data_IF_802591814738
#
_entry.id   IF_802591814738
#
_cell.length_a   1.000
_cell.length_b   1.000
_cell.length_c   1.000
_cell.angle_alpha   90.00
_cell.angle_beta   90.00
_cell.angle_gamma   90.00
#
_symmetry.space_group_name_H-M   'P 1'
#
loop_
_entity.id
_entity.type
_entity.pdbx_description
1 polymer ?
#
# COMPACT_ATOMS: atom_id res chain seq x y z
N UNK A 1 -20.05 -30.68 -6.70
CA UNK A 1 -20.73 -30.52 -7.48
C UNK A 1 -21.32 -28.94 -7.69
N UNK A 2 -20.85 -28.03 -7.18
CA UNK A 2 -21.09 -26.79 -7.08
C UNK A 2 -20.27 -25.83 -7.83
N UNK A 3 -18.75 -26.51 -8.00
CA UNK A 3 -18.00 -25.20 -8.49
C UNK A 3 -18.42 -25.12 -10.49
N UNK A 4 -19.07 -26.40 -10.68
CA UNK A 4 -19.61 -26.48 -12.44
C UNK A 4 -20.20 -25.54 -12.77
N UNK A 5 -21.29 -25.57 -11.47
CA UNK A 5 -22.55 -24.53 -11.82
C UNK A 5 -22.38 -22.99 -11.90
N UNK A 6 -21.16 -22.49 -10.75
CA UNK A 6 -20.68 -21.31 -11.12
C UNK A 6 -19.14 -20.94 -12.59
N UNK A 7 -18.67 -21.91 -12.65
CA UNK A 7 -18.18 -22.22 -13.97
C UNK A 7 -19.03 -21.52 -15.33
N UNK A 8 -20.12 -22.62 -15.22
CA UNK A 8 -21.08 -22.37 -16.46
C UNK A 8 -22.16 -20.93 -16.52
N UNK A 9 -21.95 -20.51 -15.30
CA UNK A 9 -22.21 -18.70 -15.28
C UNK A 9 -21.64 -18.01 -15.50
N UNK A 10 -20.20 -17.91 -15.13
CA UNK A 10 -19.55 -17.54 -15.47
C UNK A 10 -18.81 -17.17 -16.84
N UNK A 11 -19.07 -18.37 -17.85
CA UNK A 11 -19.04 -18.16 -18.95
C UNK A 11 -20.42 -17.85 -19.48
N UNK A 12 -21.17 -18.27 -19.30
CA UNK A 12 -22.78 -17.55 -19.53
C UNK A 12 -22.65 -15.79 -19.89
N UNK A 13 -21.88 -15.17 -18.58
CA UNK A 13 -22.15 -13.59 -19.17
C UNK A 13 -21.22 -13.15 -19.66
N UNK A 14 -19.59 -13.75 -19.35
CA UNK A 14 -18.73 -13.42 -20.82
C UNK A 14 -19.27 -13.56 -22.11
N UNK A 15 -20.09 -14.63 -22.53
CA UNK A 15 -20.55 -14.72 -23.70
C UNK A 15 -21.93 -13.81 -24.12
N UNK A 16 -22.36 -13.16 -23.20
CA UNK A 16 -23.38 -12.29 -23.16
C UNK A 16 -23.05 -10.72 -23.70
N UNK A 17 -21.34 -10.77 -22.79
CA UNK A 17 -20.59 -9.30 -22.74
C UNK A 17 -20.03 -8.97 -24.45
N UNK A 18 -19.66 -10.44 -24.70
CA UNK A 18 -19.31 -10.43 -26.32
C UNK A 18 -20.19 -10.23 -27.11
N UNK A 19 -21.08 -10.88 -27.04
CA UNK A 19 -22.72 -10.62 -28.04
C UNK A 19 -22.78 -9.30 -28.14
N UNK A 20 -23.02 -8.70 -26.94
CA UNK A 20 -23.29 -7.06 -26.50
C UNK A 20 -22.24 -6.71 -27.50
N UNK A 21 -20.90 -6.48 -27.27
CA UNK A 21 -20.01 -6.26 -27.46
C UNK A 21 -20.09 -6.09 -29.29
N UNK A 22 -20.69 -6.84 -29.87
CA UNK A 22 -20.17 -7.63 -31.53
C UNK A 22 -20.75 -6.58 -32.45
N UNK A 23 -21.23 -5.45 -32.27
CA UNK A 23 -21.66 -4.63 -32.99
C UNK A 23 -20.85 -3.07 -32.87
N UNK A 24 -20.08 -2.85 -31.50
CA UNK A 24 -19.41 -1.97 -31.38
C UNK A 24 -17.94 -2.10 -31.26
N UNK A 25 -17.19 -2.04 -32.47
CA UNK A 25 -15.18 -2.18 -31.42
C UNK A 25 -14.82 -1.56 -30.56
N UNK A 26 -15.30 -0.06 -30.40
CA UNK A 26 -14.78 0.37 -28.83
C UNK A 26 -15.41 -0.20 -27.51
N UNK A 27 -16.51 -0.18 -27.56
CA UNK A 27 -16.73 -2.05 -26.42
C UNK A 27 -16.21 -2.79 -27.08
N UNK A 28 -15.79 -3.64 -27.29
CA UNK A 28 -15.04 -4.82 -27.24
C UNK A 28 -13.73 -4.35 -26.64
N UNK A 29 -12.82 -3.58 -27.39
CA UNK A 29 -11.63 -2.79 -26.40
C UNK A 29 -11.92 -2.34 -25.21
N UNK A 30 -13.21 -2.09 -24.48
CA UNK A 30 -13.13 -1.65 -23.50
C UNK A 30 -13.47 -2.67 -22.69
N UNK A 31 -14.14 -3.88 -23.16
CA UNK A 31 -14.19 -4.81 -22.59
C UNK A 31 -13.09 -6.12 -22.32
N UNK A 32 -12.24 -6.08 -23.05
CA UNK A 32 -10.68 -6.43 -23.03
C UNK A 32 -10.07 -5.92 -22.14
N UNK A 33 -9.87 -4.51 -22.36
CA UNK A 33 -9.08 -3.82 -20.99
C UNK A 33 -9.64 -4.52 -19.97
N UNK A 34 -10.68 -4.00 -19.65
CA UNK A 34 -11.44 -4.43 -18.06
C UNK A 34 -11.17 -5.91 -17.67
N UNK A 35 -11.63 -7.07 -18.65
CA UNK A 35 -11.18 -8.19 -18.63
C UNK A 35 -9.43 -8.44 -18.50
N UNK A 36 -8.78 -8.17 -18.89
CA UNK A 36 -7.22 -7.69 -18.69
C UNK A 36 -7.33 -7.55 -17.08
N UNK A 37 -8.02 -5.95 -16.85
CA UNK A 37 -7.31 -6.02 -15.33
C UNK A 37 -8.09 -6.46 -14.34
N UNK A 38 -9.15 -7.29 -14.30
CA UNK A 38 -9.67 -8.36 -13.89
C UNK A 38 -8.76 -9.35 -13.33
N UNK A 39 -8.47 -10.36 -14.73
CA UNK A 39 -6.99 -11.45 -14.66
C UNK A 39 -5.84 -10.95 -13.60
N UNK A 40 -5.51 -9.52 -14.08
CA UNK A 40 -4.40 -8.98 -13.13
C UNK A 40 -4.83 -8.87 -11.89
N UNK A 41 -6.01 -8.80 -11.50
CA UNK A 41 -6.60 -8.23 -9.96
C UNK A 41 -6.28 -9.53 -9.18
N UNK A 42 -6.65 -11.02 -9.97
CA UNK A 42 -6.77 -12.08 -9.74
C UNK A 42 -5.75 -12.96 -9.46
N UNK A 43 -4.68 -12.92 -10.57
CA UNK A 43 -3.05 -12.96 -10.42
C UNK A 43 -2.32 -12.32 -8.96
N UNK A 44 -2.93 -11.05 -9.06
CA UNK A 44 -2.48 -10.67 -7.31
C UNK A 44 -2.84 -11.29 -6.39
N UNK A 45 -4.26 -11.37 -6.33
CA UNK A 45 -5.00 -12.21 -5.47
C UNK A 45 -4.44 -13.32 -5.01
N UNK A 46 -3.90 -14.20 -5.98
CA UNK A 46 -3.12 -15.17 -5.86
C UNK A 46 -1.79 -15.26 -5.00
N UNK A 47 -1.14 -14.19 -5.25
CA UNK A 47 -0.27 -13.71 -4.64
C UNK A 47 -0.07 -13.57 -3.08
N UNK A 48 -1.21 -12.68 -3.00
CA UNK A 48 -1.93 -12.49 -1.57
C UNK A 48 -1.91 -13.61 -0.17
N UNK A 49 -2.17 -14.76 -0.72
CA UNK A 49 -2.78 -15.56 0.36
C UNK A 49 -1.62 -15.69 1.13
N UNK A 50 -0.84 -16.10 0.17
CA UNK A 50 0.77 -16.72 1.21
C UNK A 50 1.23 -15.17 2.20
N UNK A 51 0.96 -14.17 1.68
CA UNK A 51 1.17 -12.95 2.84
C UNK A 51 0.36 -12.89 3.86
N UNK A 52 -1.36 -12.94 3.48
CA UNK A 52 -2.40 -13.11 5.04
C UNK A 52 -1.77 -14.90 5.78
N UNK A 53 -1.49 -15.62 4.88
CA UNK A 53 -1.39 -17.15 5.85
C UNK A 53 0.07 -17.03 6.51
N UNK A 54 0.74 -16.51 6.15
CA UNK A 54 2.06 -16.19 6.96
C UNK A 54 1.92 -15.23 8.49
N UNK A 55 0.92 -14.08 8.25
CA UNK A 55 0.29 -13.76 9.50
C UNK A 55 -0.14 -14.79 10.41
N UNK A 56 -0.55 -15.26 10.20
CA UNK A 56 -1.54 -16.57 10.61
C UNK A 56 -0.72 -17.62 11.37
N UNK A 57 0.47 -18.47 10.20
CA UNK A 57 1.55 -19.24 10.82
C UNK A 57 2.36 -18.82 11.72
N UNK A 58 2.59 -17.43 11.87
CA UNK A 58 3.69 -17.03 13.22
C UNK A 58 2.80 -16.80 14.51
N UNK A 59 1.33 -16.93 14.27
CA UNK A 59 0.62 -16.74 15.46
C UNK A 59 0.37 -18.27 16.50
N UNK A 60 0.45 -19.00 15.62
CA UNK A 60 0.43 -20.59 16.53
C UNK A 60 1.66 -21.23 17.20
N UNK A 61 2.43 -20.14 17.19
CA UNK A 61 3.64 -20.16 17.94
C UNK A 61 2.97 -19.51 19.90
N UNK A 62 2.69 -20.15 20.69
CA UNK A 62 3.11 -19.86 22.09
C UNK A 62 1.80 -18.53 22.38
N UNK A 63 0.46 -19.07 22.61
CA UNK A 63 -0.49 -17.98 23.78
C UNK A 63 -1.85 -18.88 23.69
N UNK A 64 -2.13 -19.89 25.01
CA UNK A 64 -3.14 -19.74 25.57
C UNK A 64 -4.33 -19.32 25.15
N UNK A 65 -5.32 -19.55 24.57
CA UNK A 65 -6.53 -18.71 24.49
C UNK A 65 -7.17 -18.88 25.59
N UNK A 66 -7.37 -18.48 26.79
CA UNK A 66 -8.63 -18.38 28.12
C UNK A 66 -8.77 -17.02 28.43
N UNK A 67 -7.94 -16.03 28.35
CA UNK A 67 -8.24 -14.84 29.08
C UNK A 67 -7.98 -13.60 28.32
N UNK A 68 -8.67 -13.76 27.16
CA UNK A 68 -8.43 -12.16 26.15
C UNK A 68 -9.67 -11.56 26.76
N UNK A 69 -9.29 -10.11 26.95
CA UNK A 69 -10.51 -9.00 27.79
C UNK A 69 -11.41 -8.24 26.71
N UNK A 70 -12.98 -8.44 26.97
CA UNK A 70 -13.51 -8.25 25.85
C UNK A 70 -13.06 -6.50 25.83
N UNK A 71 -12.77 -6.32 24.93
CA UNK A 71 -12.97 -5.17 24.66
C UNK A 71 -14.12 -4.28 23.74
N UNK A 72 -14.63 -2.88 24.54
CA UNK A 72 -15.54 -2.63 24.81
C UNK A 72 -15.53 -1.57 23.12
N UNK A 73 -16.47 -1.98 22.37
CA UNK A 73 -16.74 -0.90 21.16
C UNK A 73 -16.56 0.30 21.62
N UNK A 74 -15.66 1.11 21.52
CA UNK A 74 -15.37 2.44 21.41
C UNK A 74 -15.85 3.59 19.99
N UNK A 75 -16.68 4.51 20.66
CA UNK A 75 -17.68 5.24 19.99
C UNK A 75 -16.63 6.51 19.56
N UNK A 76 -16.62 6.96 18.29
CA UNK A 76 -16.20 8.16 17.69
C UNK A 76 -14.39 8.03 17.74
N UNK A 77 -13.89 7.25 16.53
CA UNK A 77 -13.06 8.28 15.73
C UNK A 77 -13.47 7.67 14.21
N UNK A 78 -13.25 9.40 13.47
CA UNK A 78 -13.87 9.10 12.40
C UNK A 78 -13.03 8.42 11.49
N UNK A 79 -13.54 7.91 9.95
CA UNK A 79 -12.90 6.88 9.61
C UNK A 79 -12.14 7.57 8.72
N UNK A 80 -10.72 7.34 9.39
CA UNK A 80 -9.00 7.82 8.43
C UNK A 80 -8.96 6.57 6.84
N UNK A 81 -10.43 6.33 6.40
CA UNK A 81 -9.75 5.69 5.30
C UNK A 81 -9.03 6.80 4.33
N UNK A 82 -7.90 6.35 4.32
CA UNK A 82 -7.16 6.87 3.05
C UNK A 82 -5.45 5.86 2.55
N UNK A 83 -6.47 5.34 1.91
CA UNK A 83 -5.29 4.72 0.81
C UNK A 83 -3.94 5.88 0.50
N UNK A 84 -3.15 5.84 1.35
CA UNK A 84 -2.16 6.84 1.34
C UNK A 84 -1.54 5.77 0.32
N UNK A 85 -0.87 6.75 -1.10
CA UNK A 85 -0.03 5.91 -1.78
C UNK A 85 1.51 5.64 -1.21
N UNK A 86 1.81 4.31 -1.35
CA UNK A 86 2.97 3.78 -0.57
C UNK A 86 4.19 4.95 -1.00
N UNK A 87 4.22 5.65 0.45
CA UNK A 87 5.13 7.04 0.21
C UNK A 87 6.74 6.35 0.18
N UNK A 88 6.54 5.65 0.64
CA UNK A 88 8.28 4.63 0.89
C UNK A 88 8.57 3.82 -0.99
N UNK A 89 7.27 3.89 -1.06
CA UNK A 89 7.92 3.44 -3.00
C UNK A 89 8.02 4.21 -3.62
N UNK A 90 7.22 5.66 -3.60
CA UNK A 90 7.91 6.80 -4.47
C UNK A 90 9.14 7.57 -3.53
N UNK A 91 9.57 7.56 -2.63
CA UNK A 91 10.87 7.87 -1.47
C UNK A 91 11.90 6.79 -2.65
N UNK A 92 12.23 5.56 -2.76
CA UNK A 92 12.46 4.70 -3.14
C UNK A 92 12.93 4.52 -4.34
N UNK A 93 11.41 5.25 -5.18
CA UNK A 93 11.63 5.52 -6.85
C UNK A 93 12.55 6.77 -7.21
N UNK A 94 12.31 8.26 -6.41
CA UNK A 94 13.12 9.26 -6.07
C UNK A 94 14.68 8.88 -6.07
N UNK A 95 15.42 7.79 -4.88
CA UNK A 95 16.49 7.52 -4.45
C UNK A 95 17.17 6.72 -5.41
N UNK A 96 16.01 5.72 -6.39
CA UNK A 96 16.71 4.13 -7.28
C UNK A 96 16.89 3.08 -6.24
N UNK A 97 16.83 3.58 -5.03
CA UNK A 97 17.38 2.03 -4.16
C UNK A 97 16.14 2.26 -2.54
N UNK A 98 16.28 0.71 -1.97
CA UNK A 98 15.74 1.02 -1.23
C UNK A 98 15.81 1.47 0.16
N UNK A 99 15.17 2.40 0.76
CA UNK A 99 15.76 3.42 1.78
C UNK A 99 15.68 2.28 3.32
N UNK A 100 16.72 2.45 4.15
CA UNK A 100 17.21 2.00 5.43
C UNK A 100 16.38 3.24 6.72
N UNK A 101 16.37 2.52 7.59
CA UNK A 101 15.69 3.44 8.68
C UNK A 101 16.22 4.51 9.19
N UNK A 102 17.70 4.47 8.92
CA UNK A 102 18.96 5.16 9.06
C UNK A 102 18.60 6.32 8.01
N UNK A 103 18.35 6.17 6.56
CA UNK A 103 17.92 6.98 5.47
C UNK A 103 17.02 7.93 5.71
N UNK A 104 15.91 7.12 6.33
CA UNK A 104 14.57 7.82 6.51
C UNK A 104 14.66 9.18 7.33
N UNK A 105 15.62 8.72 8.74
CA UNK A 105 15.37 9.33 9.75
C UNK A 105 16.29 10.62 9.45
N UNK A 106 17.69 10.35 8.31
CA UNK A 106 18.58 11.62 7.94
C UNK A 106 17.64 12.73 6.94
N UNK A 107 16.63 12.10 6.10
CA UNK A 107 15.79 12.87 5.14
C UNK A 107 14.92 13.52 6.11
N UNK A 108 14.25 13.00 7.05
CA UNK A 108 13.10 13.33 7.78
C UNK A 108 13.80 14.44 8.50
N UNK A 109 14.88 14.38 9.24
CA UNK A 109 15.40 15.39 9.65
C UNK A 109 16.24 16.46 8.88
N UNK A 110 16.75 16.39 7.74
CA UNK A 110 16.78 17.71 6.77
C UNK A 110 14.96 18.45 6.53
N UNK A 111 14.67 17.30 6.29
CA UNK A 111 13.18 18.24 5.97
C UNK A 111 12.25 18.75 7.16
N UNK A 112 12.59 18.21 8.43
CA UNK A 112 12.27 19.14 9.80
C UNK A 112 12.90 19.77 10.20
N UNK A 113 14.02 20.67 9.81
CA UNK A 113 14.80 21.56 10.30
C UNK A 113 14.33 22.29 9.07
N UNK A 114 14.17 22.07 7.75
CA UNK A 114 13.99 22.72 6.42
C UNK A 114 12.22 23.80 6.41
N UNK A 115 11.70 22.63 6.89
CA UNK A 115 9.92 22.94 7.15
C UNK A 115 9.00 23.45 8.21
N UNK A 116 10.55 23.59 9.45
CA UNK A 116 9.94 23.82 10.81
C UNK A 116 8.93 22.45 11.25
N UNK A 117 9.01 21.52 10.82
CA UNK A 117 7.51 20.75 11.14
C UNK A 117 7.93 19.45 12.54
N UNK A 118 7.66 19.63 13.17
CA UNK A 118 8.59 18.49 14.29
C UNK A 118 8.35 17.37 13.99
N UNK A 119 9.21 16.65 14.12
CA UNK A 119 10.04 15.43 14.22
C UNK A 119 9.99 14.63 15.86
N UNK A 120 8.98 14.06 15.98
CA UNK A 120 8.93 13.59 17.47
C UNK A 120 9.52 12.46 17.41
N UNK A 121 10.08 12.37 19.00
CA UNK A 121 11.19 11.25 19.54
C UNK A 121 10.74 9.69 19.15
N UNK A 122 9.44 9.30 19.06
CA UNK A 122 9.03 8.15 18.60
C UNK A 122 8.59 7.75 17.10
N UNK A 123 8.48 9.25 16.52
CA UNK A 123 8.96 8.98 15.16
C UNK A 123 10.10 8.79 14.71
N UNK A 124 11.20 8.77 15.00
CA UNK A 124 12.44 8.98 15.18
C UNK A 124 12.71 7.10 14.84
N UNK A 125 12.07 6.59 15.70
CA UNK A 125 12.60 5.02 16.73
C UNK A 125 11.99 4.15 15.13
N UNK A 126 11.08 4.25 14.97
CA UNK A 126 9.97 2.99 14.32
C UNK A 126 9.99 3.92 12.99
N UNK A 127 10.41 2.84 11.92
CA UNK A 127 10.35 2.74 10.67
C UNK A 127 9.03 3.11 9.98
N UNK A 128 8.31 2.30 10.60
CA UNK A 128 6.40 2.44 10.30
C UNK A 128 5.64 4.03 11.15
N UNK A 129 6.55 4.45 12.01
CA UNK A 129 5.83 6.01 12.53
C UNK A 129 6.85 7.11 11.02
N UNK A 130 7.92 6.35 10.91
CA UNK A 130 8.65 7.89 10.05
C UNK A 130 7.89 7.56 8.75
N UNK A 131 7.25 6.57 7.95
CA UNK A 131 6.91 6.52 6.65
C UNK A 131 5.27 6.90 6.97
N UNK A 132 4.39 6.80 8.33
CA UNK A 132 3.24 7.59 8.70
C UNK A 132 3.68 9.15 8.28
N UNK A 133 4.73 9.61 9.34
CA UNK A 133 5.01 10.90 8.94
C UNK A 133 5.43 11.56 7.88
N UNK A 134 5.95 10.93 6.64
CA UNK A 134 6.10 11.23 5.59
C UNK A 134 4.98 11.40 4.71
N UNK A 135 3.89 10.14 4.94
CA UNK A 135 2.70 10.24 4.14
C UNK A 135 1.73 11.37 5.01
N UNK A 136 1.46 11.73 5.99
CA UNK A 136 0.60 12.62 6.55
C UNK A 136 0.85 14.03 5.78
N UNK A 137 2.47 14.56 5.93
CA UNK A 137 3.40 15.91 5.12
C UNK A 137 3.49 15.51 3.66
N UNK A 138 2.99 14.32 2.99
CA UNK A 138 3.79 14.53 1.62
C UNK A 138 3.59 15.58 0.62
N UNK A 139 2.50 16.50 1.02
CA UNK A 139 2.19 17.23 -0.38
C UNK A 139 3.22 18.50 -0.10
N UNK A 140 3.70 18.85 1.19
CA UNK A 140 4.66 19.64 1.65
C UNK A 140 6.15 19.36 1.21
N UNK A 141 6.54 17.59 1.49
CA UNK A 141 7.49 17.39 1.78
C UNK A 141 7.99 16.82 0.37
N UNK A 142 7.04 16.35 -0.94
CA UNK A 142 7.40 16.45 -2.17
C UNK A 142 8.55 17.58 -3.18
N UNK A 143 7.79 18.39 -3.54
CA UNK A 143 8.48 19.48 -3.93
C UNK A 143 9.66 19.83 -3.14
N UNK A 144 9.88 20.22 -1.80
CA UNK A 144 10.71 20.42 -1.30
C UNK A 144 12.20 19.21 -1.34
N UNK A 145 11.99 18.44 -1.27
CA UNK A 145 12.25 17.28 -2.24
C UNK A 145 13.61 17.84 -3.15
N UNK A 146 12.54 18.23 -4.02
CA UNK A 146 13.61 18.55 -5.54
C UNK A 146 13.59 20.38 -5.14
N UNK A 147 13.17 21.28 -4.32
CA UNK A 147 13.95 22.81 -4.48
C UNK A 147 14.81 22.86 -3.48
N UNK A 148 15.24 21.83 -2.28
CA UNK A 148 16.46 21.64 -1.67
C UNK A 148 17.63 20.78 -2.33
N UNK A 149 16.99 20.16 -3.50
CA UNK A 149 18.22 19.20 -4.13
C UNK A 149 18.53 18.13 -3.44
N UNK A 150 17.39 17.52 -2.28
CA UNK A 150 17.66 16.52 -1.18
C UNK A 150 17.50 15.11 -2.03
N UNK A 151 16.79 15.14 -4.01
CA UNK A 151 17.23 14.03 -4.19
C UNK A 151 18.50 13.30 -4.66
N UNK A 152 19.76 14.10 -4.17
CA UNK A 152 20.87 13.67 -4.65
C UNK A 152 21.27 13.36 -3.58
N UNK A 153 20.59 13.33 -2.04
CA UNK A 153 21.29 13.35 -1.05
C UNK A 153 21.78 11.98 -0.63
N UNK A 154 23.31 12.06 -0.18
CA UNK A 154 24.37 11.06 -0.08
C UNK A 154 24.16 10.62 1.13
N UNK A 155 23.45 9.30 1.50
CA UNK A 155 23.35 8.50 3.09
C UNK A 155 24.14 7.74 3.44
N UNK A 156 25.29 7.99 2.96
CA UNK A 156 26.48 7.45 3.56
C UNK A 156 27.23 8.21 4.38
N UNK A 157 26.91 9.25 4.79
CA UNK A 157 27.38 10.12 5.53
C UNK A 157 27.45 10.02 6.96
N UNK A 158 25.88 9.49 7.28
CA UNK A 158 25.83 9.40 9.36
C UNK A 158 26.71 8.71 9.88
N UNK A 159 28.18 9.26 9.99
CA UNK A 159 28.57 8.42 11.58
C UNK A 159 28.60 8.97 12.93
#
# INVERSE_FOLDING_TARGET
MTESNQHNRIVKYINEIIEYCRQDPTRIEVAVANFNCLLTAMKLYDRAPRYFNSIFDDCDATIPLQNAPIIPLAADKPPESQNKPPVLNELEKIYGKKLKITDLQMLGSALSQNLNIKLDRDTKRSKVAMINWFATNWNVILPKIYELGLQRMDFSKAK
#
